data_IF_181637796273
#
_entry.id   IF_181637796273
#
_cell.length_a   1.000
_cell.length_b   1.000
_cell.length_c   1.000
_cell.angle_alpha   90.00
_cell.angle_beta   90.00
_cell.angle_gamma   90.00
#
_symmetry.space_group_name_H-M   'P 1'
#
loop_
_entity.id
_entity.type
_entity.pdbx_description
1 polymer ?
#
# COMPACT_ATOMS: atom_id res chain seq x y z
N UNK A 1 8.19 13.81 -20.02
CA UNK A 1 8.32 13.59 -18.70
C UNK A 1 7.12 12.60 -18.77
N UNK A 2 7.57 11.04 -18.47
CA UNK A 2 6.55 9.91 -18.64
C UNK A 2 6.09 10.09 -16.92
N UNK A 3 4.89 10.36 -17.05
CA UNK A 3 4.14 9.66 -15.89
C UNK A 3 4.50 8.26 -16.21
N UNK A 4 4.89 7.73 -15.09
CA UNK A 4 4.62 6.14 -14.96
C UNK A 4 3.31 5.75 -14.55
N UNK A 5 2.64 5.41 -15.93
CA UNK A 5 1.39 5.57 -15.30
C UNK A 5 1.19 4.42 -14.10
N UNK A 6 1.26 4.33 -12.90
CA UNK A 6 1.37 4.13 -11.46
C UNK A 6 -0.15 2.95 -11.39
N UNK A 7 -0.37 2.43 -12.34
CA UNK A 7 -1.81 1.25 -12.19
C UNK A 7 -1.40 -0.02 -11.15
N UNK A 8 -2.04 0.59 -9.93
CA UNK A 8 -2.11 -0.85 -9.14
C UNK A 8 -2.97 -1.68 -9.60
N UNK A 9 -3.04 -2.84 -9.06
CA UNK A 9 -4.13 -3.65 -8.51
C UNK A 9 -4.48 -3.76 -6.87
N UNK A 10 -5.95 -3.84 -7.26
CA UNK A 10 -6.33 -3.68 -5.78
C UNK A 10 -6.13 -5.48 -5.47
N UNK A 11 -4.91 -5.52 -4.31
CA UNK A 11 -5.17 -7.10 -3.42
C UNK A 11 -6.78 -7.71 -2.87
N UNK A 12 -7.41 -6.78 -3.08
CA UNK A 12 -8.82 -7.88 -2.62
C UNK A 12 -9.89 -7.73 -3.89
N UNK A 13 -9.92 -7.22 -4.91
CA UNK A 13 -10.94 -7.29 -5.90
C UNK A 13 -10.19 -7.83 -7.19
N UNK A 14 -9.16 -7.27 -7.02
CA UNK A 14 -8.00 -7.86 -8.43
C UNK A 14 -8.37 -7.14 -9.44
N UNK A 15 -9.00 -6.34 -9.85
CA UNK A 15 -9.39 -4.87 -10.60
C UNK A 15 -7.95 -4.34 -10.63
N UNK A 16 -7.17 -4.06 -11.95
CA UNK A 16 -6.10 -3.08 -12.34
C UNK A 16 -6.55 -2.36 -12.12
N UNK A 17 -5.98 -0.63 -12.10
CA UNK A 17 -6.19 0.16 -12.87
C UNK A 17 -7.43 1.15 -11.73
N UNK A 18 -7.43 0.34 -10.28
CA UNK A 18 -8.37 0.78 -9.68
C UNK A 18 -8.13 1.23 -8.17
N UNK A 19 -6.34 1.71 -8.31
CA UNK A 19 -5.89 2.07 -6.80
C UNK A 19 -5.57 3.19 -7.23
N UNK A 20 -6.27 4.54 -6.76
CA UNK A 20 -5.94 5.48 -6.25
C UNK A 20 -4.71 6.21 -5.05
N UNK A 21 -3.63 6.50 -5.14
CA UNK A 21 -2.90 6.44 -4.15
C UNK A 21 -2.57 8.64 -3.88
N UNK A 22 -2.93 8.59 -2.75
CA UNK A 22 -2.88 10.03 -2.22
C UNK A 22 -1.57 10.28 -1.18
N UNK A 23 -0.74 11.48 -1.02
CA UNK A 23 0.40 11.69 -0.08
C UNK A 23 0.23 13.34 0.25
N UNK A 24 -0.40 13.04 1.18
CA UNK A 24 -0.16 14.71 2.39
C UNK A 24 0.91 14.40 3.25
N UNK A 25 1.81 15.48 2.42
CA UNK A 25 2.81 15.76 3.06
C UNK A 25 2.35 17.01 4.41
N UNK A 26 1.94 17.32 4.41
CA UNK A 26 1.69 18.83 5.26
C UNK A 26 1.23 17.86 6.67
N UNK A 27 0.73 16.49 6.82
CA UNK A 27 0.14 15.74 7.65
C UNK A 27 1.28 14.32 7.76
N UNK A 28 2.07 14.28 6.82
CA UNK A 28 2.80 13.06 6.69
C UNK A 28 1.85 11.54 6.37
N UNK A 29 1.26 11.71 5.88
CA UNK A 29 0.14 10.53 6.10
C UNK A 29 0.33 10.10 4.28
N UNK A 30 0.43 9.34 3.74
CA UNK A 30 -0.13 8.32 2.57
C UNK A 30 -1.12 7.59 2.97
N UNK A 31 -2.19 7.63 1.76
CA UNK A 31 -2.98 7.22 1.52
C UNK A 31 -3.35 6.18 0.30
N UNK A 32 -3.70 5.03 0.40
CA UNK A 32 -4.21 4.58 -0.91
C UNK A 32 -5.60 3.67 -0.63
N UNK A 33 -6.10 3.62 -1.91
CA UNK A 33 -7.76 3.32 -1.79
C UNK A 33 -7.77 3.11 -3.41
N UNK A 34 -8.87 2.03 -2.95
CA UNK A 34 -9.87 1.09 -4.29
C UNK A 34 -11.23 1.83 -4.64
N UNK A 35 -10.93 2.20 -6.13
CA UNK A 35 -12.38 3.00 -6.04
C UNK A 35 -13.73 1.81 -6.87
N UNK A 36 -12.98 0.44 -6.86
CA UNK A 36 -13.99 -0.36 -7.21
C UNK A 36 -14.45 -1.01 -5.76
N UNK A 37 -13.64 -1.71 -4.99
CA UNK A 37 -14.55 -2.30 -3.15
C UNK A 37 -13.97 -1.44 -2.24
N UNK A 38 -14.38 -0.27 -2.34
CA UNK A 38 -14.12 1.27 -1.49
C UNK A 38 -12.68 0.62 -0.17
N UNK A 39 -11.78 -0.01 -0.50
CA UNK A 39 -10.61 -0.51 0.53
C UNK A 39 -9.93 0.12 0.96
N UNK A 40 -9.31 1.13 1.85
CA UNK A 40 -8.57 2.21 1.83
C UNK A 40 -7.15 1.60 2.94
N UNK A 41 -6.08 2.09 2.83
CA UNK A 41 -5.12 1.88 3.90
C UNK A 41 -4.16 3.44 3.82
N UNK A 42 -3.66 3.65 5.00
CA UNK A 42 -3.11 4.70 5.10
C UNK A 42 -1.98 4.55 6.17
N UNK A 43 -0.83 5.05 5.59
CA UNK A 43 0.72 5.00 6.20
C UNK A 43 1.40 6.49 6.31
N UNK A 44 2.16 6.37 7.59
CA UNK A 44 3.32 7.64 7.44
C UNK A 44 4.02 7.46 6.22
N UNK A 45 4.66 8.55 5.88
CA UNK A 45 4.85 8.79 4.84
C UNK A 45 6.53 10.10 4.69
N UNK A 46 7.47 9.88 4.24
CA UNK A 46 8.54 10.80 4.31
C UNK A 46 8.62 11.47 3.45
N UNK A 47 9.76 12.42 3.28
CA UNK A 47 9.89 13.85 1.19
C UNK A 47 10.47 12.58 0.59
N UNK A 48 11.10 11.29 1.09
CA UNK A 48 11.38 10.32 -0.16
C UNK A 48 10.44 9.34 -0.56
N UNK A 49 8.98 9.29 -0.06
CA UNK A 49 7.98 8.43 -0.27
C UNK A 49 7.22 8.78 -1.04
N UNK A 50 7.24 7.28 -2.13
CA UNK A 50 6.46 7.67 -3.51
C UNK A 50 5.55 7.06 -3.20
N UNK A 51 4.06 6.60 -4.54
CA UNK A 51 3.12 5.57 -4.30
C UNK A 51 3.83 4.47 -4.48
N UNK A 52 4.49 3.93 -5.05
CA UNK A 52 5.17 2.74 -5.04
C UNK A 52 5.13 2.16 -3.58
N UNK A 53 5.74 2.69 -2.42
CA UNK A 53 6.07 2.70 -1.51
C UNK A 53 4.94 2.48 -0.47
N UNK A 54 3.88 3.41 -0.80
CA UNK A 54 2.59 3.31 -0.04
C UNK A 54 1.82 2.03 -0.20
N UNK A 55 1.81 1.23 -1.61
CA UNK A 55 1.17 0.63 -1.57
C UNK A 55 2.14 -0.94 -1.42
N UNK A 56 3.31 -1.22 -1.88
CA UNK A 56 4.04 -2.15 -0.89
C UNK A 56 3.54 -2.50 0.23
N UNK A 57 3.62 -1.29 1.57
CA UNK A 57 3.25 -1.30 2.83
C UNK A 57 1.93 -1.85 2.91
N UNK A 58 0.84 -1.25 1.94
CA UNK A 58 -0.65 -1.73 1.93
C UNK A 58 -0.76 -3.31 1.65
N UNK A 59 0.02 -3.62 0.48
CA UNK A 59 0.13 -5.75 0.35
C UNK A 59 0.80 -6.40 1.33
N UNK A 60 2.30 -5.77 2.09
CA UNK A 60 2.94 -6.61 3.62
C UNK A 60 1.76 -6.70 4.10
N UNK A 61 0.66 -5.24 4.40
CA UNK A 61 -0.15 -5.51 5.50
C UNK A 61 -1.20 -6.11 5.38
N UNK A 62 -1.39 -6.32 4.25
CA UNK A 62 -2.66 -7.30 3.80
C UNK A 62 -2.23 -9.24 4.12
N UNK A 63 -0.95 -8.99 2.95
CA UNK A 63 -0.56 -10.52 3.78
C UNK A 63 0.19 -10.82 5.37
N UNK A 64 0.16 -9.67 6.19
CA UNK A 64 0.26 -9.47 7.70
C UNK A 64 -0.99 -10.14 8.26
N UNK A 65 -2.10 -9.30 8.28
CA UNK A 65 -3.05 -9.48 8.02
C UNK A 65 -4.09 -10.66 8.05
N UNK A 66 -3.78 -11.28 6.41
CA UNK A 66 -4.17 -12.29 6.29
C UNK A 66 -3.52 -14.02 6.97
N UNK A 67 -2.36 -13.80 6.95
CA UNK A 67 -1.13 -15.01 7.89
C UNK A 67 -0.98 -14.19 9.37
N UNK A 68 -1.98 -14.55 10.50
CA UNK A 68 -1.82 -14.12 11.49
C UNK A 68 -1.12 -15.45 12.10
N UNK A 69 -0.03 -16.45 11.28
CA UNK A 69 0.05 -17.49 11.90
C UNK A 69 1.71 -17.64 12.13
N UNK A 70 2.44 -16.29 11.37
CA UNK A 70 3.91 -17.01 10.76
C UNK A 70 5.31 -16.23 11.81
N UNK A 71 4.46 -15.26 12.29
CA UNK A 71 5.89 -14.22 13.16
C UNK A 71 6.63 -14.38 14.07
N UNK A 72 7.00 -16.29 14.49
CA UNK A 72 7.90 -16.35 15.08
C UNK A 72 9.16 -17.36 14.74
N UNK A 73 9.71 -17.05 14.13
CA UNK A 73 11.18 -18.09 14.60
C UNK A 73 12.28 -17.77 13.21
N UNK A 74 12.94 -15.77 13.20
CA UNK A 74 14.30 -15.72 12.22
C UNK A 74 14.65 -15.18 13.35
N UNK A 75 14.69 -15.09 14.41
CA UNK A 75 15.94 -14.59 15.20
C UNK A 75 16.38 -15.87 16.45
N UNK A 76 17.35 -16.61 15.89
CA UNK A 76 18.07 -17.31 16.93
C UNK A 76 19.24 -18.06 15.43
N UNK A 77 20.16 -17.43 14.98
CA UNK A 77 21.19 -18.05 14.46
C UNK A 77 23.02 -17.23 15.43
#
# INVERSE_FOLDING_TARGET
MYKLDTVFSCPFCNHGSSVECRIDMKNLIGEVSCGICQESFSTTVSALTEAVDIYSEWIDECERVNNEDDEREEQEV
#
